data_IF_881757906083
#
_entry.id   IF_881757906083
#
_cell.length_a   1.000
_cell.length_b   1.000
_cell.length_c   1.000
_cell.angle_alpha   90.00
_cell.angle_beta   90.00
_cell.angle_gamma   90.00
#
_symmetry.space_group_name_H-M   'P 1'
#
loop_
_entity.id
_entity.type
_entity.pdbx_description
1 polymer ?
#
# COMPACT_ATOMS: atom_id res chain seq x y z
N UNK A 1 -31.07 -23.56 35.12
CA UNK A 1 -30.65 -24.77 34.34
C UNK A 1 -31.13 -24.82 33.15
N UNK A 2 -30.01 -24.02 32.34
CA UNK A 2 -30.81 -24.55 30.77
C UNK A 2 -29.44 -24.65 30.27
N UNK A 3 -28.91 -25.89 29.81
CA UNK A 3 -28.47 -25.81 28.82
C UNK A 3 -28.72 -26.43 27.27
N UNK A 4 -28.67 -25.75 26.82
CA UNK A 4 -28.91 -25.35 25.12
C UNK A 4 -27.75 -26.63 24.42
N UNK A 5 -27.54 -27.35 23.92
CA UNK A 5 -26.49 -28.24 23.27
C UNK A 5 -26.68 -27.68 21.38
N UNK A 6 -25.71 -27.45 21.08
CA UNK A 6 -25.99 -27.14 19.66
C UNK A 6 -25.21 -28.26 19.05
N UNK A 7 -26.58 -28.61 18.21
CA UNK A 7 -26.04 -30.35 16.92
C UNK A 7 -25.35 -29.23 16.29
N UNK A 8 -24.27 -29.56 16.24
CA UNK A 8 -22.79 -29.87 14.82
C UNK A 8 -24.01 -30.66 13.71
N UNK A 9 -24.18 -29.72 12.61
CA UNK A 9 -24.49 -29.94 11.31
C UNK A 9 -23.68 -30.50 10.84
N UNK A 10 -23.60 -31.86 10.19
CA UNK A 10 -22.79 -32.57 9.45
C UNK A 10 -22.26 -32.04 7.59
N UNK A 11 -21.60 -31.31 7.43
CA UNK A 11 -20.93 -31.20 6.39
C UNK A 11 -21.43 -32.56 5.05
N UNK A 12 -22.15 -31.94 4.05
CA UNK A 12 -22.46 -32.92 2.85
C UNK A 12 -20.68 -33.43 2.46
N UNK A 13 -21.02 -35.11 1.96
CA UNK A 13 -19.71 -36.01 1.73
C UNK A 13 -19.56 -35.13 -0.03
N UNK A 14 -18.31 -34.38 -0.43
CA UNK A 14 -18.30 -34.56 -2.02
C UNK A 14 -18.49 -36.10 -2.19
N UNK A 15 -18.61 -35.99 -3.71
CA UNK A 15 -18.74 -37.17 -4.54
C UNK A 15 -17.55 -37.64 -5.19
N UNK A 16 -16.79 -38.45 -5.21
CA UNK A 16 -15.38 -38.85 -5.87
C UNK A 16 -15.41 -38.98 -7.28
N UNK A 17 -16.23 -38.02 -7.83
CA UNK A 17 -16.29 -38.41 -9.58
C UNK A 17 -16.40 -37.01 -10.22
N UNK A 18 -15.06 -36.13 -10.21
CA UNK A 18 -14.96 -34.91 -11.03
C UNK A 18 -13.55 -34.61 -11.01
N UNK A 19 -12.67 -35.56 -11.19
CA UNK A 19 -11.22 -34.94 -11.71
C UNK A 19 -10.87 -34.90 -13.22
N UNK A 20 -11.48 -33.45 -14.30
CA UNK A 20 -11.13 -33.11 -15.35
C UNK A 20 -9.40 -33.69 -15.16
N UNK A 21 -8.51 -34.28 -16.24
CA UNK A 21 -7.10 -34.26 -16.66
C UNK A 21 -6.80 -33.37 -17.24
N UNK A 22 -5.57 -32.80 -16.10
CA UNK A 22 -5.16 -31.75 -16.04
C UNK A 22 -3.88 -31.60 -16.62
N UNK A 23 -3.60 -32.74 -17.90
CA UNK A 23 -2.26 -32.88 -18.45
C UNK A 23 -2.19 -32.32 -19.74
N UNK A 24 -3.39 -31.78 -20.22
CA UNK A 24 -3.43 -30.86 -21.26
C UNK A 24 -3.35 -29.41 -21.54
N UNK A 25 -2.89 -29.02 -20.92
CA UNK A 25 -2.32 -27.62 -20.52
C UNK A 25 -1.16 -27.03 -21.04
N UNK A 26 -0.69 -27.11 -21.78
CA UNK A 26 0.74 -26.87 -22.76
C UNK A 26 0.85 -25.80 -22.71
N UNK A 27 1.59 -25.20 -21.60
CA UNK A 27 1.29 -23.55 -21.34
C UNK A 27 3.13 -23.43 -22.10
N UNK A 28 3.32 -22.36 -23.13
CA UNK A 28 4.49 -22.27 -23.89
C UNK A 28 5.49 -21.46 -23.04
N UNK A 29 6.88 -22.07 -22.72
CA UNK A 29 7.49 -22.24 -22.43
C UNK A 29 8.34 -20.78 -23.30
N UNK A 30 8.50 -19.47 -22.82
CA UNK A 30 9.06 -17.98 -23.22
C UNK A 30 10.56 -18.40 -23.27
N UNK A 31 11.65 -18.81 -24.15
CA UNK A 31 12.79 -18.70 -24.28
C UNK A 31 13.06 -17.38 -23.84
N UNK A 32 14.37 -17.25 -22.60
CA UNK A 32 14.98 -16.35 -22.37
C UNK A 32 16.21 -16.39 -23.82
N UNK A 33 15.60 -15.20 -24.23
CA UNK A 33 17.25 -14.88 -25.28
C UNK A 33 17.55 -13.53 -24.25
N UNK A 34 19.19 -13.70 -23.82
CA UNK A 34 19.99 -12.23 -23.36
C UNK A 34 20.44 -12.00 -24.97
N UNK A 35 20.21 -10.53 -24.35
CA UNK A 35 20.76 -9.39 -25.56
C UNK A 35 20.95 -8.04 -24.64
N UNK A 36 22.43 -8.33 -24.41
CA UNK A 36 23.38 -7.32 -23.71
C UNK A 36 23.38 -5.89 -24.81
N UNK A 37 22.92 -4.29 -23.81
CA UNK A 37 23.31 -2.91 -23.98
C UNK A 37 23.35 -2.53 -22.52
N UNK A 38 24.70 -1.70 -22.82
CA UNK A 38 25.11 -1.05 -21.58
C UNK A 38 24.32 0.43 -21.89
N UNK A 39 23.13 0.76 -20.78
CA UNK A 39 23.86 2.13 -20.45
C UNK A 39 23.08 2.30 -18.85
N UNK A 40 23.61 3.36 -18.30
CA UNK A 40 23.67 3.68 -16.81
C UNK A 40 21.96 3.55 -16.65
N UNK A 41 21.25 3.60 -15.41
CA UNK A 41 20.51 4.23 -15.16
C UNK A 41 19.79 3.56 -13.29
N UNK A 42 19.77 4.28 -12.65
CA UNK A 42 18.44 4.39 -11.08
C UNK A 42 17.91 2.58 -10.91
N UNK A 43 18.29 2.44 -9.82
CA UNK A 43 17.33 1.36 -9.58
C UNK A 43 16.43 1.69 -8.84
N UNK A 44 15.58 1.85 -9.75
CA UNK A 44 14.07 2.21 -9.42
C UNK A 44 13.55 0.62 -9.19
N UNK A 45 13.36 0.38 -7.73
CA UNK A 45 12.59 -0.91 -7.18
C UNK A 45 11.54 -1.82 -8.46
N UNK A 46 12.01 -2.86 -8.92
CA UNK A 46 10.93 -3.93 -9.91
C UNK A 46 9.39 -3.86 -9.88
N UNK A 47 8.89 -2.99 -9.13
CA UNK A 47 7.25 -3.20 -8.71
C UNK A 47 6.10 -2.96 -10.41
N UNK A 48 7.04 -1.52 -11.13
CA UNK A 48 5.99 -1.06 -12.20
C UNK A 48 6.06 -0.95 -13.36
N UNK A 49 7.19 -1.76 -13.94
CA UNK A 49 7.06 -2.26 -15.09
C UNK A 49 6.19 -2.95 -15.89
N UNK A 50 4.88 -3.21 -15.33
CA UNK A 50 3.49 -3.58 -15.63
C UNK A 50 2.49 -3.61 -15.64
N UNK A 51 2.40 -1.97 -15.40
CA UNK A 51 0.98 -1.27 -16.02
C UNK A 51 0.98 -1.00 -16.97
N UNK A 52 -0.47 -1.26 -17.88
CA UNK A 52 -1.05 -0.68 -19.03
C UNK A 52 -1.08 1.07 -18.36
N UNK A 53 -0.56 1.79 -19.39
CA UNK A 53 -0.70 3.29 -19.35
C UNK A 53 -2.35 3.52 -18.86
N UNK A 54 -2.28 4.32 -17.91
CA UNK A 54 -4.22 4.73 -17.56
C UNK A 54 -4.81 5.03 -18.27
N UNK A 55 -6.19 4.64 -18.95
CA UNK A 55 -7.32 5.47 -19.43
C UNK A 55 -7.14 7.37 -18.96
N UNK A 56 -7.62 7.76 -20.73
CA UNK A 56 -7.26 9.45 -20.30
C UNK A 56 -8.74 10.09 -19.68
N UNK A 57 -9.95 9.15 -19.23
CA UNK A 57 -10.88 9.28 -18.11
C UNK A 57 -10.02 9.82 -16.93
N UNK A 58 -9.25 8.51 -16.44
CA UNK A 58 -8.33 8.53 -15.59
C UNK A 58 -7.60 9.66 -15.09
N UNK A 59 -6.93 9.73 -16.24
CA UNK A 59 -5.74 11.05 -16.21
C UNK A 59 -6.26 12.46 -16.23
N UNK A 60 -7.21 12.57 -17.03
CA UNK A 60 -8.15 13.97 -16.63
C UNK A 60 -8.67 14.14 -15.67
N UNK A 61 -9.45 13.42 -14.70
CA UNK A 61 -10.02 13.17 -12.95
C UNK A 61 -8.44 13.12 -12.31
N UNK A 62 -7.44 12.38 -12.67
CA UNK A 62 -5.98 12.94 -11.59
C UNK A 62 -5.46 14.11 -11.60
N UNK A 63 -5.89 14.89 -13.09
CA UNK A 63 -5.23 16.17 -12.71
C UNK A 63 -6.33 17.19 -11.94
N UNK A 64 -7.36 16.76 -12.96
CA UNK A 64 -8.53 17.93 -12.13
C UNK A 64 -8.39 17.90 -10.51
N UNK A 65 -8.44 16.47 -9.73
CA UNK A 65 -8.28 16.27 -8.53
C UNK A 65 -6.98 16.06 -7.76
N UNK A 66 -5.85 16.58 -8.78
CA UNK A 66 -4.51 16.87 -7.86
C UNK A 66 -4.38 15.10 -7.06
N UNK A 67 -4.34 14.69 -8.28
CA UNK A 67 -4.36 12.66 -7.75
C UNK A 67 -2.89 12.41 -8.27
N UNK A 68 -2.13 11.70 -7.95
CA UNK A 68 -0.63 11.79 -8.36
C UNK A 68 -0.76 9.87 -8.68
N UNK A 69 -0.47 9.02 -9.27
CA UNK A 69 0.08 7.92 -10.00
C UNK A 69 1.43 7.34 -8.38
N UNK A 70 1.37 6.11 -8.22
CA UNK A 70 2.04 5.36 -7.33
C UNK A 70 3.75 5.82 -7.81
N UNK A 71 3.97 6.50 -8.88
CA UNK A 71 5.69 6.62 -9.25
C UNK A 71 6.10 8.10 -8.81
N UNK A 72 4.68 8.84 -8.17
CA UNK A 72 5.20 9.99 -7.65
C UNK A 72 5.77 9.85 -6.24
N UNK A 73 5.67 8.82 -5.87
CA UNK A 73 6.17 8.39 -4.28
C UNK A 73 7.47 8.38 -4.28
N UNK A 74 8.30 8.93 -3.41
CA UNK A 74 9.38 9.47 -2.69
C UNK A 74 10.39 8.47 -1.96
N UNK A 75 11.01 7.95 -2.14
CA UNK A 75 11.76 7.13 -0.69
C UNK A 75 12.10 8.43 0.25
N UNK A 76 11.87 8.13 1.76
CA UNK A 76 12.49 8.89 2.72
C UNK A 76 14.12 8.46 2.72
N UNK A 77 14.60 9.11 2.90
CA UNK A 77 16.21 8.88 3.30
C UNK A 77 16.79 8.16 4.46
N UNK A 78 17.72 7.57 4.34
CA UNK A 78 18.43 6.93 5.67
C UNK A 78 17.22 5.52 6.10
N UNK A 79 16.98 4.89 5.41
CA UNK A 79 16.00 3.79 6.03
C UNK A 79 17.32 2.69 5.24
N UNK A 80 17.08 1.98 7.10
CA UNK A 80 18.21 0.42 6.63
C UNK A 80 17.57 -0.75 7.09
N UNK A 81 17.08 -0.79 5.25
CA UNK A 81 16.83 -2.17 5.26
C UNK A 81 16.96 -3.58 6.13
N UNK A 82 18.69 -3.43 6.11
CA UNK A 82 18.94 -4.66 6.87
C UNK A 82 18.20 -4.94 8.48
N UNK A 83 18.38 -4.21 8.96
CA UNK A 83 17.53 -3.71 10.17
C UNK A 83 16.25 -4.16 9.77
N UNK A 84 15.66 -3.07 9.78
CA UNK A 84 13.93 -3.31 9.40
C UNK A 84 13.78 -3.62 7.98
N UNK A 85 13.17 -4.47 7.73
CA UNK A 85 12.93 -4.80 6.51
C UNK A 85 11.09 -4.07 5.80
N UNK A 86 11.63 -3.03 5.63
CA UNK A 86 10.27 -2.26 5.60
C UNK A 86 11.09 -0.58 4.68
N UNK A 87 9.44 -0.06 4.07
CA UNK A 87 10.22 0.66 3.40
C UNK A 87 8.92 2.16 3.42
N UNK A 88 9.48 3.16 3.63
CA UNK A 88 8.82 4.46 3.73
C UNK A 88 8.60 5.41 2.61
N UNK A 89 7.86 5.50 2.07
CA UNK A 89 7.82 6.30 0.82
C UNK A 89 6.66 6.99 1.10
N UNK A 90 6.53 9.31 0.55
CA UNK A 90 6.15 10.07 0.78
C UNK A 90 5.78 10.40 -0.45
N UNK A 91 5.02 11.16 -0.86
CA UNK A 91 4.34 11.65 -1.51
C UNK A 91 3.46 13.63 -1.09
N UNK A 92 3.53 14.49 -1.79
CA UNK A 92 3.30 15.52 -0.91
C UNK A 92 1.81 15.62 -1.71
N UNK A 93 1.27 14.83 -3.17
CA UNK A 93 0.54 14.44 -3.52
C UNK A 93 -0.44 13.64 -3.12
N UNK A 94 -1.64 13.34 -3.15
CA UNK A 94 -2.17 11.99 -2.58
C UNK A 94 -2.19 11.12 -3.96
N UNK A 95 -2.05 10.17 -3.47
CA UNK A 95 -1.50 9.01 -4.66
C UNK A 95 -2.23 7.99 -4.33
N UNK A 96 -2.77 7.49 -5.66
CA UNK A 96 -3.88 5.98 -5.94
C UNK A 96 -3.23 5.07 -5.35
N UNK A 97 -3.82 4.26 -4.82
CA UNK A 97 -3.21 2.84 -3.84
C UNK A 97 -2.81 1.85 -5.42
N UNK A 98 -1.88 1.28 -4.93
CA UNK A 98 -1.39 0.42 -5.73
C UNK A 98 -2.33 -1.11 -6.28
N UNK A 99 -3.10 -1.19 -5.25
CA UNK A 99 -4.50 -2.47 -5.55
C UNK A 99 -5.44 -1.80 -6.39
N UNK A 100 -5.75 -0.63 -6.52
CA UNK A 100 -6.89 0.28 -7.66
C UNK A 100 -6.38 0.37 -8.74
N UNK A 101 -5.01 0.27 -8.74
CA UNK A 101 -4.88 0.30 -10.37
C UNK A 101 -4.86 -0.55 -11.44
N UNK A 102 -5.20 -1.59 -11.24
CA UNK A 102 -5.93 -2.64 -11.80
C UNK A 102 -7.35 -2.41 -12.76
N UNK A 103 -8.01 -0.96 -11.86
CA UNK A 103 -9.38 -0.60 -12.38
C UNK A 103 -9.22 0.73 -13.22
N UNK A 104 -7.57 1.20 -13.44
CA UNK A 104 -7.35 2.63 -13.47
C UNK A 104 -6.92 1.89 -15.34
N UNK A 105 -6.74 0.91 -15.66
CA UNK A 105 -5.63 0.34 -16.33
C UNK A 105 -6.06 1.73 -17.79
N UNK A 106 -5.34 1.05 -19.05
CA UNK A 106 -6.18 1.71 -20.44
C UNK A 106 -7.23 1.19 -20.79
N UNK A 107 -7.99 -0.08 -20.57
CA UNK A 107 -9.08 -0.56 -20.74
C UNK A 107 -10.02 -0.32 -20.09
N UNK A 108 -11.34 0.40 -19.97
CA UNK A 108 -12.28 1.34 -18.68
C UNK A 108 -12.80 -0.37 -17.88
N UNK A 109 -12.41 -0.48 -16.80
CA UNK A 109 -12.90 -1.49 -16.34
C UNK A 109 -14.40 -0.91 -15.68
N UNK A 110 -15.24 -1.62 -15.60
CA UNK A 110 -17.05 -1.66 -15.04
C UNK A 110 -16.99 -1.05 -13.43
N UNK A 111 -15.43 -0.64 -12.73
CA UNK A 111 -15.53 -0.80 -11.34
C UNK A 111 -14.97 0.82 -11.18
N UNK A 112 -14.20 1.37 -12.34
CA UNK A 112 -13.46 2.63 -12.82
C UNK A 112 -14.43 3.88 -11.74
N UNK A 113 -15.53 4.02 -12.60
CA UNK A 113 -16.36 5.01 -11.75
C UNK A 113 -16.24 5.11 -10.42
N UNK A 114 -16.65 4.06 -9.65
CA UNK A 114 -16.83 3.49 -8.12
C UNK A 114 -15.24 3.51 -7.80
N UNK A 115 -14.17 3.58 -8.30
CA UNK A 115 -13.42 3.96 -7.77
C UNK A 115 -12.79 5.29 -7.44
N UNK A 116 -12.92 6.01 -8.83
CA UNK A 116 -13.03 7.47 -8.76
C UNK A 116 -13.78 8.56 -7.86
N UNK A 117 -14.87 7.78 -7.42
CA UNK A 117 -16.02 8.20 -6.52
C UNK A 117 -15.74 8.44 -5.25
N UNK A 118 -15.03 6.81 -4.94
CA UNK A 118 -13.97 6.81 -3.91
C UNK A 118 -12.96 7.44 -3.56
N UNK A 119 -11.94 8.01 -4.08
CA UNK A 119 -10.76 8.70 -4.60
C UNK A 119 -11.65 10.54 -4.21
N UNK A 120 -12.75 10.62 -5.02
CA UNK A 120 -13.20 12.01 -4.06
C UNK A 120 -13.06 12.08 -2.99
N UNK A 121 -14.25 11.06 -2.63
CA UNK A 121 -14.57 11.06 -1.04
C UNK A 121 -13.81 11.23 0.05
N UNK A 122 -12.36 10.39 -0.45
CA UNK A 122 -11.23 10.00 0.20
C UNK A 122 -10.89 11.34 0.55
N UNK A 123 -10.75 12.45 -0.51
CA UNK A 123 -9.94 13.34 -0.76
C UNK A 123 -10.46 14.76 0.50
N UNK A 124 -11.87 14.18 0.11
CA UNK A 124 -12.73 15.38 0.85
C UNK A 124 -12.31 15.36 2.88
N UNK A 125 -12.26 13.89 3.13
CA UNK A 125 -12.56 13.45 4.50
C UNK A 125 -11.35 13.49 4.83
N UNK A 126 -10.53 13.40 4.61
CA UNK A 126 -8.56 12.75 4.70
C UNK A 126 -7.74 13.75 4.46
N UNK A 127 -6.84 14.38 5.04
CA UNK A 127 -6.08 15.57 3.96
C UNK A 127 -4.55 14.39 3.91
N UNK A 128 -4.17 13.37 5.01
CA UNK A 128 -3.32 12.26 4.48
C UNK A 128 -4.02 10.73 3.98
N UNK A 129 -2.92 10.44 3.04
CA UNK A 129 -3.59 9.04 3.01
C UNK A 129 -2.48 8.45 3.20
N UNK A 130 -1.96 7.10 4.46
CA UNK A 130 -1.65 6.22 4.56
C UNK A 130 -2.08 4.81 3.98
N UNK A 131 -1.17 4.35 3.72
CA UNK A 131 -1.21 2.92 2.78
C UNK A 131 0.15 1.94 4.00
N UNK A 132 0.03 0.98 3.64
CA UNK A 132 0.09 0.00 4.64
C UNK A 132 0.58 -0.97 4.18
N UNK A 133 1.21 -2.07 3.03
CA UNK A 133 1.28 -3.54 2.81
C UNK A 133 2.86 -4.30 2.30
N UNK A 134 2.05 -5.70 3.35
CA UNK A 134 3.26 -6.45 3.26
C UNK A 134 3.05 -7.67 2.13
N UNK A 135 4.10 -8.03 1.56
CA UNK A 135 4.64 -8.85 1.10
C UNK A 135 5.17 -10.43 0.89
N UNK A 136 4.63 -11.51 1.09
CA UNK A 136 5.63 -12.77 0.96
C UNK A 136 6.85 -12.95 0.12
N UNK A 137 7.05 -11.96 -0.61
CA UNK A 137 8.08 -12.10 -1.87
C UNK A 137 9.39 -12.74 -1.32
N UNK A 138 9.59 -12.86 -0.31
CA UNK A 138 10.74 -12.98 0.70
C UNK A 138 11.03 -13.57 2.01
N UNK A 139 10.03 -13.84 2.64
CA UNK A 139 9.77 -14.60 3.56
C UNK A 139 8.86 -16.07 3.40
N UNK A 140 7.57 -16.16 2.86
CA UNK A 140 7.11 -16.64 2.44
C UNK A 140 5.53 -16.98 3.19
N UNK A 141 5.65 -15.99 4.04
CA UNK A 141 4.13 -15.42 4.91
C UNK A 141 3.19 -15.83 3.88
N UNK A 142 2.20 -15.71 4.67
CA UNK A 142 0.59 -16.19 4.49
C UNK A 142 -0.46 -14.89 4.84
N UNK A 143 -1.32 -14.83 4.42
CA UNK A 143 -2.04 -13.80 3.89
C UNK A 143 -2.73 -13.21 5.60
N UNK A 144 -2.90 -14.15 6.56
CA UNK A 144 -2.81 -13.51 8.12
C UNK A 144 -1.92 -12.92 8.98
N UNK A 145 -0.06 -13.56 8.34
CA UNK A 145 0.88 -12.99 8.68
C UNK A 145 0.68 -11.84 8.27
N UNK A 146 0.21 -11.08 6.80
CA UNK A 146 0.29 -10.17 6.02
C UNK A 146 -0.64 -8.79 6.47
N UNK A 147 -1.77 -9.63 7.07
CA UNK A 147 -3.08 -8.89 7.62
C UNK A 147 -2.30 -8.01 8.97
N UNK A 148 -1.76 -9.17 9.72
CA UNK A 148 -1.36 -9.20 11.11
C UNK A 148 -0.28 -7.73 11.00
N UNK A 149 0.67 -8.32 10.71
CA UNK A 149 1.78 -7.39 9.91
C UNK A 149 1.48 -5.99 9.89
N UNK A 150 0.72 -5.41 8.78
CA UNK A 150 0.13 -4.59 8.63
C UNK A 150 -0.69 -3.82 9.07
N UNK A 151 -1.51 -4.49 10.17
CA UNK A 151 -2.30 -3.82 11.58
C UNK A 151 -1.39 -3.39 12.58
N UNK A 152 -0.38 -4.21 12.95
CA UNK A 152 0.73 -4.02 13.90
C UNK A 152 1.34 -2.43 13.17
N UNK A 153 1.96 -2.07 11.96
CA UNK A 153 2.62 -1.34 11.40
C UNK A 153 1.76 0.09 11.29
N UNK A 154 0.61 -0.30 10.54
CA UNK A 154 -0.35 0.70 10.77
C UNK A 154 -0.95 1.58 12.68
N UNK A 155 -0.85 1.15 13.62
CA UNK A 155 -1.44 1.31 15.13
C UNK A 155 0.53 1.87 15.39
N UNK A 156 1.61 1.14 15.18
CA UNK A 156 2.72 2.12 15.36
C UNK A 156 3.11 2.89 14.69
N UNK A 157 2.35 3.37 13.35
CA UNK A 157 2.78 4.66 12.88
C UNK A 157 1.30 5.48 13.61
N UNK A 158 0.20 5.36 13.70
CA UNK A 158 -0.61 6.09 14.13
C UNK A 158 0.07 6.40 15.38
N UNK A 159 0.35 5.38 16.73
CA UNK A 159 1.33 6.34 17.55
C UNK A 159 2.79 7.51 17.71
N UNK A 160 3.33 6.77 16.40
CA UNK A 160 4.25 7.88 15.79
C UNK A 160 3.97 9.10 15.30
N UNK A 161 2.78 8.91 14.68
CA UNK A 161 1.96 10.34 14.43
C UNK A 161 1.24 11.59 15.22
N UNK A 162 0.89 10.38 16.19
CA UNK A 162 0.47 11.21 17.21
C UNK A 162 1.49 11.91 18.07
N UNK A 163 2.42 11.02 18.85
CA UNK A 163 3.03 11.84 18.91
C UNK A 163 4.42 12.66 18.35
N UNK A 164 4.08 12.97 17.20
CA UNK A 164 4.36 13.99 16.40
C UNK A 164 3.47 14.97 16.05
N UNK A 165 2.06 15.32 17.04
CA UNK A 165 1.24 16.22 17.22
C UNK A 165 -0.09 15.99 16.09
N UNK A 166 0.06 14.84 15.39
CA UNK A 166 -1.22 14.71 14.10
C UNK A 166 -1.79 13.67 14.44
N UNK A 167 -3.39 13.53 13.67
CA UNK A 167 -3.89 12.20 14.02
C UNK A 167 -3.93 11.16 12.88
N UNK A 168 -4.16 9.90 12.67
CA UNK A 168 -3.96 8.99 11.55
C UNK A 168 -4.02 9.54 10.31
N UNK A 169 -5.25 10.66 10.09
CA UNK A 169 -5.55 10.95 8.98
C UNK A 169 -4.66 12.68 8.42
N UNK A 170 -3.70 12.82 9.13
CA UNK A 170 -2.86 13.97 9.01
C UNK A 170 -3.13 15.27 9.69
N UNK A 171 -4.72 15.21 10.22
CA UNK A 171 -5.08 16.62 10.54
C UNK A 171 -3.95 17.01 12.05
N UNK A 172 -3.88 18.10 12.01
CA UNK A 172 -2.56 18.47 13.49
C UNK A 172 -3.74 18.45 14.66
N UNK A 173 -3.14 17.74 15.93
CA UNK A 173 -3.74 17.72 17.06
C UNK A 173 -3.63 19.25 17.46
N UNK A 174 -2.88 19.56 17.45
CA UNK A 174 -1.98 21.47 17.77
C UNK A 174 -3.38 22.00 16.92
N UNK A 175 -4.11 23.31 17.03
CA UNK A 175 -4.33 24.11 16.80
C UNK A 175 -3.87 24.95 15.74
N UNK A 176 -2.25 25.22 15.94
CA UNK A 176 -1.20 26.16 15.67
C UNK A 176 -0.85 25.41 14.16
N UNK A 177 -0.57 24.23 14.52
CA UNK A 177 -0.06 23.39 13.20
C UNK A 177 -0.96 23.29 11.46
N UNK A 178 -0.48 23.45 11.00
CA UNK A 178 -1.08 22.99 9.52
C UNK A 178 -1.13 21.61 9.41
N UNK A 179 -1.97 21.05 8.62
CA UNK A 179 -2.20 19.78 8.52
C UNK A 179 -1.38 19.42 7.18
N UNK A 180 -1.62 18.00 7.73
CA UNK A 180 -0.15 17.03 6.50
C UNK A 180 -1.00 16.37 5.69
N UNK A 181 -0.93 16.67 4.23
CA UNK A 181 -1.24 16.82 2.99
C UNK A 181 -0.42 15.81 2.28
N UNK A 182 -0.98 14.99 1.33
CA UNK A 182 -0.30 13.87 0.76
C UNK A 182 -0.69 12.36 0.95
N UNK A 183 0.58 11.80 0.83
CA UNK A 183 0.41 9.98 0.50
C UNK A 183 1.82 9.99 1.75
N UNK A 184 1.76 8.99 2.61
CA UNK A 184 2.66 7.88 3.04
C UNK A 184 2.21 6.53 2.92
N UNK A 185 3.26 6.37 2.32
CA UNK A 185 3.46 4.17 1.87
C UNK A 185 4.34 3.90 2.41
N UNK A 186 4.12 2.47 2.94
CA UNK A 186 4.57 1.69 4.14
C UNK A 186 4.88 0.56 2.86
N UNK A 187 6.22 -0.39 2.51
CA UNK A 187 5.85 -1.36 2.33
C UNK A 187 6.60 -2.44 2.90
N UNK A 188 6.17 -3.56 3.24
CA UNK A 188 7.12 -4.44 4.31
C UNK A 188 7.33 -5.58 3.37
N UNK A 189 8.08 -6.21 2.96
CA UNK A 189 9.25 -7.17 2.38
C UNK A 189 9.34 -8.64 3.05
N UNK A 190 9.26 -8.40 4.33
CA UNK A 190 9.49 -9.83 5.51
C UNK A 190 8.72 -9.60 6.38
N UNK A 191 7.39 -9.67 6.66
CA UNK A 191 6.48 -9.17 7.74
C UNK A 191 6.71 -10.50 9.36
N UNK A 192 7.32 -11.53 8.93
CA UNK A 192 7.63 -12.48 10.07
C UNK A 192 8.69 -11.82 10.76
N UNK A 193 9.69 -11.43 10.17
CA UNK A 193 10.29 -10.08 11.16
C UNK A 193 9.96 -9.13 11.47
N UNK A 194 9.34 -8.29 11.02
CA UNK A 194 8.23 -7.46 11.74
C UNK A 194 7.90 -7.62 13.15
N UNK A 195 7.12 -9.02 12.15
CA UNK A 195 6.43 -8.91 13.84
C UNK A 195 7.02 -9.58 15.48
N UNK A 196 8.38 -10.14 15.03
CA UNK A 196 9.41 -10.25 16.15
C UNK A 196 9.99 -9.58 17.17
N UNK A 197 9.48 -8.04 16.53
CA UNK A 197 10.07 -6.97 16.93
C UNK A 197 9.14 -6.19 17.66
N UNK A 198 9.53 -5.70 18.65
CA UNK A 198 9.34 -5.14 19.90
C UNK A 198 8.26 -4.03 19.23
N UNK A 199 6.76 -3.52 19.64
CA UNK A 199 6.15 -2.78 19.35
C UNK A 199 6.62 -1.37 19.81
N UNK A 200 7.47 -1.06 20.96
CA UNK A 200 8.13 0.39 21.04
C UNK A 200 9.11 0.59 20.45
N UNK A 201 10.01 -0.52 19.74
CA UNK A 201 11.02 0.08 18.81
C UNK A 201 10.50 -0.18 17.88
N UNK A 202 9.64 -0.50 17.13
CA UNK A 202 8.92 -0.16 15.80
C UNK A 202 7.97 1.53 16.02
N UNK A 203 7.83 1.74 16.52
CA UNK A 203 6.73 3.20 16.88
C UNK A 203 8.51 4.39 17.05
N UNK A 204 9.74 3.81 17.12
CA UNK A 204 10.90 4.79 17.67
C UNK A 204 11.05 4.82 16.41
N UNK A 205 11.58 3.91 15.37
CA UNK A 205 11.87 3.58 14.34
C UNK A 205 10.79 4.08 13.43
N UNK A 206 10.16 4.13 13.17
CA UNK A 206 8.83 4.92 12.57
C UNK A 206 9.13 6.90 12.81
N UNK A 207 9.05 7.04 14.09
CA UNK A 207 9.39 8.62 14.49
C UNK A 207 10.15 8.99 13.94
N UNK A 208 11.32 8.06 14.11
CA UNK A 208 12.51 8.73 13.36
C UNK A 208 12.33 9.09 11.78
N UNK A 209 11.62 7.84 11.07
CA UNK A 209 11.69 8.43 9.98
C UNK A 209 9.92 9.16 9.57
N UNK A 210 9.52 9.60 10.36
CA UNK A 210 8.45 10.62 9.96
C UNK A 210 9.23 12.00 10.48
N UNK A 211 10.50 11.83 11.14
CA UNK A 211 10.95 13.01 11.49
C UNK A 211 11.75 13.84 10.68
N UNK A 212 11.88 13.20 9.57
CA UNK A 212 12.51 13.20 8.17
C UNK A 212 11.68 13.90 7.10
N UNK A 213 10.41 12.92 6.88
CA UNK A 213 8.88 13.10 6.23
C UNK A 213 8.31 14.15 6.44
N UNK A 214 7.92 14.61 7.59
CA UNK A 214 6.89 15.49 8.10
C UNK A 214 7.08 16.80 7.16
N UNK A 215 8.12 17.51 7.02
CA UNK A 215 8.81 18.80 6.63
C UNK A 215 8.45 18.97 5.36
N UNK A 216 8.86 17.63 4.60
CA UNK A 216 8.06 17.53 3.16
C UNK A 216 6.99 17.50 3.05
N UNK A 217 5.83 16.87 3.50
CA UNK A 217 4.21 16.77 3.61
C UNK A 217 3.55 17.91 4.10
N UNK A 218 4.41 18.80 4.79
CA UNK A 218 2.97 20.16 5.48
C UNK A 218 4.07 21.70 4.49
N UNK A 219 4.64 21.25 3.63
CA UNK A 219 5.01 22.33 2.46
C UNK A 219 4.03 22.46 1.66
N UNK A 220 3.02 21.37 1.49
CA UNK A 220 2.48 21.83 0.33
C UNK A 220 0.88 22.54 0.51
N UNK A 221 1.48 23.69 0.14
CA UNK A 221 -0.15 24.62 0.30
C UNK A 221 -0.88 24.22 -0.83
N UNK A 222 -2.62 24.23 -0.04
CA UNK A 222 -3.12 23.86 -1.20
C UNK A 222 -3.53 25.17 -2.67
N UNK A 223 -3.62 24.93 -3.83
CA UNK A 223 -3.95 25.74 -4.85
C UNK A 223 -4.93 26.37 -4.23
N UNK A 224 -4.88 27.83 -4.09
CA UNK A 224 -6.16 28.33 -3.56
C UNK A 224 -7.88 28.20 -4.61
N UNK A 225 -8.48 27.70 -4.41
CA UNK A 225 -9.46 27.76 -5.80
C UNK A 225 -10.09 29.13 -6.01
#
# INVERSE_FOLDING_TARGET
MFQRTLRRLKAPKLSDEFLPNLDSLQIPRYNTGQTSSTTSTVITPRLMNGFAPPNQKVMNFAIKSDISFPNALQLVPRQRLKDFPMRLSISPSHVFSVYHLKYLSAFEHPLTEKTLHFYTKKKETRPLWSYVHASSASDGSNAVVWSTCERVVRAALCRAMNAAGYDASGNSLDRKRTNLHGTIRIFISQPKKILKVEFGHLVDYLSKLLSDAIPRLSGHKKPSR
#
